data_IF_340189444297
#
_entry.id   IF_340189444297
#
_cell.length_a   1.000
_cell.length_b   1.000
_cell.length_c   1.000
_cell.angle_alpha   90.00
_cell.angle_beta   90.00
_cell.angle_gamma   90.00
#
_symmetry.space_group_name_H-M   'P 1'
#
loop_
_entity.id
_entity.type
_entity.pdbx_description
1 polymer ?
#
# COMPACT_ATOMS: atom_id res chain seq x y z
N UNK A 1 17.97 9.24 -7.03
CA UNK A 1 17.53 10.32 -7.99
C UNK A 1 16.16 10.38 -8.52
N UNK A 2 14.96 10.44 -7.52
CA UNK A 2 14.01 10.18 -7.89
C UNK A 2 13.25 11.36 -7.35
N UNK A 3 12.13 11.99 -8.07
CA UNK A 3 11.04 12.66 -7.64
C UNK A 3 11.60 14.22 -8.72
N UNK A 4 11.12 14.62 -9.60
CA UNK A 4 10.66 15.57 -9.70
C UNK A 4 9.35 15.62 -10.14
N UNK A 5 8.78 16.58 -9.23
CA UNK A 5 7.40 16.97 -9.30
C UNK A 5 6.70 16.82 -10.99
N UNK A 6 5.33 16.59 -10.92
CA UNK A 6 4.79 16.47 -11.81
C UNK A 6 4.56 15.32 -12.57
N UNK A 7 5.11 14.50 -12.28
CA UNK A 7 4.88 12.85 -13.82
C UNK A 7 3.29 12.80 -13.33
N UNK A 8 2.50 12.70 -14.49
CA UNK A 8 0.71 12.68 -14.41
C UNK A 8 0.79 11.14 -14.28
N UNK A 9 0.81 10.61 -13.17
CA UNK A 9 0.77 9.04 -12.95
C UNK A 9 -0.65 8.49 -12.98
N UNK A 10 -0.94 7.64 -13.61
CA UNK A 10 -2.31 6.54 -13.95
C UNK A 10 -2.25 5.83 -13.02
N UNK A 11 -3.86 6.30 -12.37
CA UNK A 11 -4.36 5.59 -11.35
C UNK A 11 -5.40 4.35 -11.97
N UNK A 12 -4.68 3.02 -11.97
CA UNK A 12 -5.52 2.08 -12.84
C UNK A 12 -6.01 1.37 -11.49
N UNK A 13 -7.19 0.99 -11.69
CA UNK A 13 -8.09 0.52 -10.36
C UNK A 13 -8.68 -1.17 -11.05
N UNK A 14 -8.37 -2.26 -10.07
CA UNK A 14 -8.59 -4.10 -10.13
C UNK A 14 -9.52 -4.17 -9.28
N UNK A 15 -10.56 -4.38 -9.64
CA UNK A 15 -11.79 -4.51 -9.23
C UNK A 15 -12.71 -6.09 -9.32
N UNK A 16 -12.46 -6.63 -7.81
CA UNK A 16 -13.28 -8.27 -7.91
C UNK A 16 -14.18 -8.19 -6.90
N UNK A 17 -14.87 -9.40 -6.76
CA UNK A 17 -16.04 -9.32 -6.17
C UNK A 17 -16.56 -9.05 -4.65
N UNK A 18 -15.14 -9.26 -3.51
CA UNK A 18 -15.23 -8.24 -2.27
C UNK A 18 -14.17 -7.56 -2.01
N UNK A 19 -13.73 -6.46 -3.23
CA UNK A 19 -13.29 -5.15 -3.32
C UNK A 19 -12.49 -4.68 -4.31
N UNK A 20 -11.29 -3.98 -4.43
CA UNK A 20 -10.79 -3.16 -5.50
C UNK A 20 -9.35 -2.88 -4.78
N UNK A 21 -7.94 -2.86 -5.43
CA UNK A 21 -7.08 -2.01 -5.53
C UNK A 21 -6.89 -1.29 -6.18
N UNK A 22 -5.69 -0.49 -5.68
CA UNK A 22 -5.19 0.65 -7.10
C UNK A 22 -3.88 0.64 -7.29
N UNK A 23 -3.13 0.77 -8.55
CA UNK A 23 -2.48 0.88 -9.19
C UNK A 23 -2.16 2.55 -9.55
N UNK A 24 -0.79 2.44 -9.59
CA UNK A 24 -0.22 3.30 -10.14
C UNK A 24 1.24 3.45 -11.22
N UNK A 25 0.85 3.72 -12.17
CA UNK A 25 1.32 3.20 -13.32
C UNK A 25 2.16 4.71 -14.08
N UNK A 26 3.45 4.04 -14.03
CA UNK A 26 4.32 5.08 -14.82
C UNK A 26 4.29 5.45 -16.15
N UNK A 27 4.59 7.18 -16.06
CA UNK A 27 4.15 7.53 -17.70
C UNK A 27 4.71 6.92 -18.60
N UNK A 28 5.78 6.22 -18.67
CA UNK A 28 6.31 5.54 -19.61
C UNK A 28 5.72 4.31 -20.36
N UNK A 29 4.92 3.63 -19.60
CA UNK A 29 3.92 2.86 -20.13
C UNK A 29 2.18 3.22 -19.86
N UNK A 30 2.01 4.36 -19.49
CA UNK A 30 0.77 4.65 -19.28
C UNK A 30 0.12 5.15 -20.37
N UNK A 31 0.62 5.24 -21.78
CA UNK A 31 -0.19 5.51 -22.93
C UNK A 31 -0.71 3.90 -23.55
N UNK A 32 0.26 2.88 -23.30
CA UNK A 32 0.05 1.50 -23.69
C UNK A 32 -0.96 1.23 -22.56
N UNK A 33 -1.03 1.14 -21.25
CA UNK A 33 -2.01 1.06 -20.38
C UNK A 33 -3.21 2.06 -20.81
N UNK A 34 -2.97 3.00 -21.05
CA UNK A 34 -4.62 3.50 -21.48
C UNK A 34 -5.20 3.14 -22.32
N UNK A 35 -4.08 2.23 -23.08
CA UNK A 35 -5.47 2.08 -24.64
C UNK A 35 -6.11 0.57 -24.38
N UNK A 36 -5.24 -0.11 -23.56
CA UNK A 36 -5.95 -1.48 -22.96
C UNK A 36 -7.01 -1.64 -21.92
N UNK A 37 -7.07 -0.32 -21.30
CA UNK A 37 -8.37 -0.58 -20.57
C UNK A 37 -9.85 -0.03 -21.34
N UNK A 38 -11.12 -0.61 -20.50
CA UNK A 38 -10.97 -1.28 -19.58
C UNK A 38 -10.51 -3.01 -20.22
N UNK A 39 -10.44 -4.24 -19.21
CA UNK A 39 -10.25 -5.44 -19.51
C UNK A 39 -10.81 -6.42 -18.23
N UNK A 40 -10.87 -7.28 -18.73
CA UNK A 40 -11.30 -8.38 -17.72
C UNK A 40 -10.18 -9.76 -17.53
N UNK A 41 -9.78 -9.98 -16.53
CA UNK A 41 -8.77 -10.71 -16.05
C UNK A 41 -9.05 -11.59 -14.85
N UNK A 42 -8.48 -12.40 -14.77
CA UNK A 42 -8.56 -13.38 -13.48
C UNK A 42 -6.93 -13.34 -12.38
N UNK A 43 -7.41 -12.58 -10.95
CA UNK A 43 -6.11 -12.60 -10.01
C UNK A 43 -5.67 -13.99 -9.81
N UNK A 44 -4.45 -14.03 -9.96
CA UNK A 44 -3.85 -15.29 -9.34
C UNK A 44 -2.87 -15.12 -7.75
N UNK A 45 -2.64 -15.81 -7.04
CA UNK A 45 -1.80 -15.96 -6.01
C UNK A 45 -0.99 -16.79 -6.17
N UNK A 46 0.37 -16.45 -5.75
CA UNK A 46 1.44 -17.09 -6.26
C UNK A 46 2.42 -16.83 -4.55
N UNK A 47 2.15 -17.61 -3.52
CA UNK A 47 3.04 -16.94 -2.14
C UNK A 47 2.72 -15.77 -1.76
N UNK A 48 3.88 -14.54 -1.37
CA UNK A 48 3.11 -13.53 -1.49
C UNK A 48 3.31 -12.56 -2.94
N UNK A 49 2.81 -12.56 -3.72
CA UNK A 49 2.62 -12.17 -5.21
C UNK A 49 1.36 -12.28 -5.81
N UNK A 50 0.60 -11.17 -5.83
CA UNK A 50 -0.70 -11.36 -6.65
C UNK A 50 -0.64 -10.74 -8.20
N UNK A 51 -0.57 -11.79 -9.20
CA UNK A 51 -0.68 -11.63 -10.81
C UNK A 51 -1.64 -11.80 -11.27
N UNK A 52 -2.11 -11.04 -12.30
CA UNK A 52 -2.80 -11.26 -13.48
C UNK A 52 -2.47 -11.01 -14.63
N UNK A 53 -3.00 -11.64 -16.02
CA UNK A 53 -2.47 -11.14 -17.43
C UNK A 53 -3.25 -10.21 -17.80
N UNK A 54 -2.48 -9.47 -18.54
CA UNK A 54 -2.97 -8.28 -19.52
C UNK A 54 -3.10 -8.48 -20.73
N UNK A 55 -3.61 -7.66 -21.56
CA UNK A 55 -4.02 -7.51 -22.58
C UNK A 55 -2.22 -7.06 -24.05
N UNK A 56 -1.44 -6.49 -23.13
CA UNK A 56 -0.56 -5.46 -23.06
C UNK A 56 0.53 -6.36 -23.58
N UNK A 57 1.68 -5.74 -24.72
CA UNK A 57 3.23 -6.32 -24.42
C UNK A 57 3.51 -5.12 -24.40
N UNK A 58 4.62 -5.30 -23.71
CA UNK A 58 5.74 -3.79 -23.69
C UNK A 58 6.87 -4.25 -23.93
N UNK A 59 7.01 -3.69 -24.63
CA UNK A 59 8.17 -3.66 -25.68
C UNK A 59 9.65 -3.51 -24.79
N UNK A 60 10.73 -4.16 -24.89
CA UNK A 60 12.32 -4.42 -25.36
C UNK A 60 12.97 -3.17 -24.06
N UNK A 61 12.41 -1.85 -24.35
CA UNK A 61 13.16 -0.32 -23.76
C UNK A 61 13.02 -0.42 -22.22
N UNK A 62 12.25 -0.96 -21.63
CA UNK A 62 12.51 -1.25 -20.19
C UNK A 62 13.76 -2.31 -19.65
N UNK A 63 14.66 -2.04 -18.52
CA UNK A 63 15.74 -2.08 -17.54
C UNK A 63 14.33 -3.52 -17.31
N UNK A 64 15.32 -4.40 -17.67
CA UNK A 64 14.74 -6.45 -16.63
C UNK A 64 15.65 -5.98 -15.32
N UNK A 65 14.84 -6.56 -14.24
CA UNK A 65 15.24 -6.67 -12.83
C UNK A 65 15.06 -7.77 -12.53
N UNK A 66 15.82 -8.80 -11.87
CA UNK A 66 15.40 -9.96 -10.60
C UNK A 66 15.08 -9.51 -9.44
N UNK A 67 15.47 -8.81 -9.36
CA UNK A 67 15.27 -8.24 -7.37
C UNK A 67 14.22 -7.06 -7.63
N UNK A 68 13.23 -7.49 -6.76
CA UNK A 68 11.98 -6.71 -6.84
C UNK A 68 11.92 -6.23 -5.17
N UNK A 69 11.18 -5.24 -5.12
CA UNK A 69 10.93 -4.50 -4.07
C UNK A 69 9.31 -4.79 -3.60
N UNK A 70 9.29 -5.32 -2.25
CA UNK A 70 7.17 -5.13 -2.53
C UNK A 70 6.49 -3.49 -2.37
N UNK A 71 5.55 -4.06 -3.18
CA UNK A 71 4.79 -2.76 -3.65
C UNK A 71 5.39 -1.47 -4.38
N UNK A 72 5.82 -2.06 -5.49
CA UNK A 72 5.89 -1.79 -6.64
C UNK A 72 5.17 -2.73 -7.60
N UNK A 73 4.79 -2.32 -8.42
CA UNK A 73 4.03 -2.84 -10.05
C UNK A 73 5.13 -3.22 -10.71
N UNK A 74 5.00 -4.79 -11.12
CA UNK A 74 5.81 -5.05 -12.13
C UNK A 74 5.16 -5.62 -13.51
N UNK A 75 5.86 -5.55 -14.84
CA UNK A 75 5.33 -6.30 -15.66
C UNK A 75 6.06 -7.25 -15.82
N UNK A 76 5.75 -8.65 -15.91
CA UNK A 76 6.05 -9.80 -16.12
C UNK A 76 6.33 -10.84 -17.95
N UNK A 77 6.83 -10.62 -18.47
CA UNK A 77 7.04 -10.79 -19.70
C UNK A 77 6.54 -11.40 -20.71
N UNK A 78 7.01 -13.08 -19.70
CA UNK A 78 6.08 -14.48 -20.40
C UNK A 78 4.81 -14.71 -20.19
N UNK A 79 4.04 -14.10 -19.04
CA UNK A 79 2.24 -13.91 -18.91
C UNK A 79 1.59 -12.96 -19.20
N UNK A 80 2.48 -11.99 -19.68
CA UNK A 80 2.21 -10.74 -19.97
C UNK A 80 1.29 -10.12 -18.82
N UNK A 81 1.81 -10.53 -17.46
CA UNK A 81 1.04 -9.94 -16.54
C UNK A 81 1.98 -8.73 -15.62
N UNK A 82 0.60 -8.36 -14.64
CA UNK A 82 0.81 -7.35 -13.67
C UNK A 82 1.05 -8.06 -12.51
N UNK A 83 2.57 -7.92 -11.66
CA UNK A 83 2.56 -8.16 -10.75
C UNK A 83 2.80 -7.44 -9.49
N UNK A 84 2.48 -7.50 -8.07
CA UNK A 84 2.30 -6.97 -7.52
C UNK A 84 3.39 -8.03 -6.11
N UNK A 85 3.76 -7.80 -5.75
CA UNK A 85 4.96 -8.39 -4.28
C UNK A 85 4.66 -7.48 -3.19
N UNK A 86 3.66 -8.33 -2.17
CA UNK A 86 3.15 -7.81 -0.86
C UNK A 86 4.24 -8.74 0.31
N UNK A 87 5.46 -9.29 0.08
CA UNK A 87 5.67 -10.00 0.86
C UNK A 87 7.51 -10.41 0.80
N UNK A 88 8.00 -11.52 1.15
CA UNK A 88 9.44 -11.76 0.57
C UNK A 88 9.59 -12.03 -0.75
N UNK A 89 8.48 -12.48 -1.41
CA UNK A 89 8.92 -13.48 -2.31
C UNK A 89 9.45 -12.92 -3.42
N UNK A 90 9.85 -13.18 -4.48
CA UNK A 90 10.57 -12.77 -5.79
C UNK A 90 9.81 -13.26 -6.95
N UNK A 91 10.63 -12.87 -7.86
CA UNK A 91 9.53 -12.93 -9.09
C UNK A 91 10.39 -14.49 -9.63
N UNK A 92 9.53 -15.06 -10.45
CA UNK A 92 10.02 -16.29 -10.95
C UNK A 92 11.61 -16.36 -12.20
N UNK A 93 11.37 -15.08 -12.99
CA UNK A 93 12.30 -14.63 -14.14
C UNK A 93 12.04 -13.17 -14.23
N UNK A 94 13.14 -12.57 -15.17
CA UNK A 94 13.13 -11.33 -15.25
C UNK A 94 11.58 -10.50 -15.49
N UNK A 95 11.28 -9.58 -14.64
CA UNK A 95 10.14 -8.53 -14.82
C UNK A 95 10.91 -6.83 -15.02
N UNK A 96 9.72 -6.11 -15.14
CA UNK A 96 9.91 -5.07 -15.77
C UNK A 96 9.32 -4.02 -14.30
N UNK A 97 10.15 -3.08 -13.70
CA UNK A 97 8.98 -2.30 -12.88
C UNK A 97 8.59 -1.19 -13.78
N UNK A 98 7.07 -1.19 -13.81
CA UNK A 98 6.50 -0.13 -14.55
C UNK A 98 5.12 0.68 -13.20
N UNK A 99 5.74 0.65 -12.28
CA UNK A 99 4.70 1.80 -11.27
C UNK A 99 4.76 1.24 -9.59
N UNK A 100 3.62 1.57 -8.86
CA UNK A 100 3.52 1.01 -7.59
C UNK A 100 1.90 0.73 -7.16
N UNK A 101 1.86 0.27 -5.62
CA UNK A 101 0.34 -0.48 -5.69
C UNK A 101 0.40 0.63 -4.27
N UNK A 102 -0.37 1.44 -4.36
CA UNK A 102 -1.24 2.50 -4.07
C UNK A 102 -2.12 1.85 -2.42
N UNK A 103 -1.64 2.19 -1.05
CA UNK A 103 -2.10 1.94 -0.21
C UNK A 103 -1.22 0.76 0.83
N UNK A 104 -2.36 0.05 1.50
CA UNK A 104 -1.42 -1.01 2.40
C UNK A 104 -1.49 -2.59 1.72
N UNK A 105 -0.25 -3.12 1.71
CA UNK A 105 0.00 -3.90 1.35
C UNK A 105 -0.52 -5.29 1.47
N UNK A 106 -1.14 -5.18 3.10
CA UNK A 106 -1.39 -6.45 4.03
C UNK A 106 -2.82 -6.94 3.38
N UNK A 107 -3.72 -5.67 2.78
CA UNK A 107 -5.07 -6.07 1.89
C UNK A 107 -4.86 -6.73 1.00
N UNK A 108 -3.73 -7.08 0.08
CA UNK A 108 -3.46 -8.27 -0.76
C UNK A 108 -3.30 -9.65 -0.27
N UNK A 109 -3.27 -9.87 1.00
CA UNK A 109 -3.34 -11.48 1.31
C UNK A 109 -5.09 -11.91 1.75
N UNK A 110 -5.64 -10.78 1.68
CA UNK A 110 -7.34 -11.51 1.21
C UNK A 110 -7.75 -11.64 0.13
N UNK A 111 -7.04 -11.74 -0.94
CA UNK A 111 -7.65 -11.88 -2.52
C UNK A 111 -7.55 -13.67 -2.67
N UNK A 112 -8.08 -13.79 -3.40
CA UNK A 112 -8.52 -15.45 -3.32
C UNK A 112 -7.68 -15.51 -4.82
N UNK A 113 -6.91 -17.44 -5.04
CA UNK A 113 -6.52 -17.53 -6.21
C UNK A 113 -7.46 -18.13 -6.97
N UNK A 114 -7.64 -17.32 -7.90
CA UNK A 114 -8.79 -17.44 -9.50
C UNK A 114 -9.52 -16.75 -9.47
N UNK A 115 -10.08 -15.73 -8.68
CA UNK A 115 -10.94 -14.35 -8.31
C UNK A 115 -10.92 -13.50 -9.83
N UNK A 116 -12.01 -13.40 -10.26
CA UNK A 116 -12.55 -12.89 -11.72
C UNK A 116 -12.03 -11.06 -11.16
N UNK A 117 -11.48 -10.77 -11.94
CA UNK A 117 -11.64 -8.79 -11.90
C UNK A 117 -11.64 -7.99 -13.15
N UNK A 118 -12.24 -6.90 -12.64
CA UNK A 118 -12.16 -6.09 -13.80
C UNK A 118 -10.96 -5.13 -13.72
N UNK A 119 -10.49 -4.90 -14.87
CA UNK A 119 -9.24 -3.52 -14.55
C UNK A 119 -9.62 -2.53 -15.54
N UNK A 120 -9.92 -1.15 -14.70
CA UNK A 120 -10.48 -0.21 -15.39
C UNK A 120 -9.25 1.63 -14.56
N UNK A 121 -10.05 2.23 -15.49
CA UNK A 121 -9.26 3.71 -14.82
C UNK A 121 -9.91 4.11 -13.22
N UNK A 122 -8.87 4.21 -12.33
CA UNK A 122 -9.50 4.32 -11.08
C UNK A 122 -10.06 5.75 -10.96
N UNK A 123 -11.26 5.89 -10.50
CA UNK A 123 -12.55 7.23 -10.25
C UNK A 123 -12.02 7.90 -8.66
N UNK A 124 -11.62 8.53 -7.95
CA UNK A 124 -11.54 8.74 -6.59
C UNK A 124 -12.90 9.06 -6.29
N UNK A 125 -13.38 9.17 -4.75
CA UNK A 125 -14.62 9.50 -4.66
C UNK A 125 -14.45 10.97 -4.19
N UNK A 126 -15.77 11.79 -4.85
CA UNK A 126 -15.91 13.22 -4.19
C UNK A 126 -15.84 13.19 -2.75
N UNK A 127 -16.36 12.32 -2.30
CA UNK A 127 -16.37 12.75 -0.68
C UNK A 127 -15.14 12.52 0.15
N UNK A 128 -13.97 11.75 -0.64
CA UNK A 128 -12.77 12.28 0.22
C UNK A 128 -11.81 13.20 -0.44
N UNK A 129 -12.05 13.93 -1.21
CA UNK A 129 -11.59 14.89 -2.31
C UNK A 129 -10.58 16.03 -1.10
N UNK A 130 -11.11 16.57 -0.36
CA UNK A 130 -10.21 17.00 0.81
C UNK A 130 -9.43 16.54 1.89
N UNK A 131 -9.70 15.29 2.23
CA UNK A 131 -8.76 13.91 2.44
C UNK A 131 -7.75 14.45 1.25
N UNK A 132 -7.72 13.59 0.19
CA UNK A 132 -7.08 13.03 -0.29
C UNK A 132 -5.81 14.44 -1.27
N UNK A 133 -6.69 15.48 -1.53
CA UNK A 133 -5.86 16.70 -1.33
C UNK A 133 -4.76 16.98 -0.53
N UNK A 134 -5.32 16.76 0.94
CA UNK A 134 -4.43 17.13 1.64
C UNK A 134 -2.75 15.91 2.06
N UNK A 135 -3.22 14.98 1.84
CA UNK A 135 -2.23 13.43 1.84
C UNK A 135 -1.61 13.79 0.23
N UNK A 136 -1.94 14.57 -1.15
CA UNK A 136 -0.91 14.64 -2.18
C UNK A 136 -0.14 15.65 -1.76
N UNK A 137 -0.86 16.63 -0.81
CA UNK A 137 0.52 17.90 -0.31
C UNK A 137 1.36 17.51 0.12
N UNK A 138 1.36 16.58 0.98
CA UNK A 138 2.31 15.90 2.04
C UNK A 138 3.17 14.85 1.28
N UNK A 139 2.87 14.73 -0.35
CA UNK A 139 3.13 13.72 -1.34
C UNK A 139 3.41 12.19 -1.17
N UNK A 140 2.08 11.85 -0.81
CA UNK A 140 1.22 10.51 -0.46
C UNK A 140 1.07 10.31 -1.81
N UNK A 141 0.98 9.25 -2.56
CA UNK A 141 0.18 8.62 -3.30
C UNK A 141 -1.36 8.17 -2.63
N UNK A 142 -2.47 8.43 -3.45
CA UNK A 142 -3.63 8.53 -3.13
C UNK A 142 -4.74 8.03 -3.74
N UNK A 143 -5.50 6.84 -3.53
CA UNK A 143 -6.93 6.39 -3.98
C UNK A 143 -8.11 5.95 -2.90
N UNK A 144 -9.09 6.16 -3.57
CA UNK A 144 -10.47 5.41 -3.03
C UNK A 144 -11.03 4.27 -3.57
N UNK A 145 -9.96 2.86 -3.46
CA UNK A 145 -10.36 1.75 -3.82
C UNK A 145 -11.85 0.97 -2.98
N UNK A 146 -12.59 0.34 -3.93
CA UNK A 146 -13.90 -0.54 -2.36
C UNK A 146 -13.00 -1.46 -1.61
N UNK A 147 -13.83 -1.30 -0.72
CA UNK A 147 -13.55 -2.54 0.48
C UNK A 147 -15.25 -2.99 0.81
N UNK A 148 -15.24 -4.45 0.18
CA UNK A 148 -17.02 -4.46 0.06
C UNK A 148 -17.49 -3.64 -0.88
N UNK A 149 -18.81 -2.85 -0.17
CA UNK A 149 -19.66 -1.70 -0.70
C UNK A 149 -19.11 -0.53 -0.56
N UNK A 150 -18.21 0.21 -0.13
CA UNK A 150 -17.78 1.36 0.68
C UNK A 150 -16.17 1.39 0.22
N UNK A 151 -15.79 3.18 -0.30
CA UNK A 151 -14.58 3.30 -0.27
C UNK A 151 -13.98 3.77 0.46
N UNK A 152 -12.83 3.51 0.35
CA UNK A 152 -11.94 3.69 1.47
C UNK A 152 -10.44 4.51 1.34
N UNK A 153 -10.40 5.52 1.98
CA UNK A 153 -9.34 6.44 1.82
C UNK A 153 -7.96 5.37 1.65
N UNK A 154 -7.00 5.53 0.86
CA UNK A 154 -5.63 4.43 1.19
C UNK A 154 -4.89 5.66 0.54
N UNK A 155 -3.60 5.41 1.05
CA UNK A 155 -2.40 6.20 0.85
C UNK A 155 -1.04 5.65 1.00
N UNK A 156 -0.22 5.61 0.16
CA UNK A 156 0.85 5.30 0.58
C UNK A 156 2.43 6.52 -0.29
N UNK A 157 3.51 6.77 0.61
CA UNK A 157 4.75 6.84 0.51
C UNK A 157 6.02 6.27 0.50
N UNK A 158 6.72 6.74 -0.10
CA UNK A 158 8.39 5.88 0.34
C UNK A 158 9.17 7.06 1.08
N UNK A 159 9.61 7.14 2.13
CA UNK A 159 10.24 8.00 2.64
C UNK A 159 11.54 7.23 3.61
N UNK A 160 12.94 7.65 2.51
CA UNK A 160 13.74 7.17 3.16
C UNK A 160 14.64 5.95 2.76
N UNK A 161 13.75 5.58 1.58
CA UNK A 161 13.61 3.95 1.35
C UNK A 161 12.67 3.07 1.76
N UNK A 162 11.99 3.43 3.37
CA UNK A 162 10.53 3.08 3.65
C UNK A 162 9.32 3.25 3.52
N UNK A 163 8.70 2.31 2.67
CA UNK A 163 7.45 2.45 2.24
C UNK A 163 6.56 2.52 3.55
N UNK A 164 5.08 3.19 3.85
CA UNK A 164 4.63 3.90 4.44
C UNK A 164 3.32 3.60 3.96
N UNK A 165 2.54 2.35 4.00
CA UNK A 165 0.98 2.52 3.65
C UNK A 165 -0.11 2.84 4.70
N UNK A 166 -0.83 3.58 4.76
CA UNK A 166 -2.31 3.25 5.53
C UNK A 166 -3.43 3.46 5.12
N UNK A 167 -4.28 3.39 5.81
CA UNK A 167 -5.86 3.88 5.30
C UNK A 167 -6.69 4.63 6.42
N UNK A 168 -7.75 5.28 5.57
CA UNK A 168 -8.64 6.03 6.41
C UNK A 168 -9.94 5.86 6.50
N UNK A 169 -10.09 5.44 7.83
CA UNK A 169 -11.89 5.10 7.22
C UNK A 169 -12.42 6.63 8.25
N UNK A 170 -13.53 6.96 7.42
CA UNK A 170 -14.16 8.03 7.73
C UNK A 170 -15.30 8.15 8.45
N UNK A 171 -15.30 8.39 9.29
CA UNK A 171 -16.25 8.20 10.45
C UNK A 171 -17.05 9.36 11.09
N UNK A 172 -18.87 9.60 11.53
CA UNK A 172 -19.92 10.52 11.58
C UNK A 172 -18.59 11.70 12.49
N UNK A 173 -17.56 10.78 13.35
CA UNK A 173 -16.89 11.43 14.80
C UNK A 173 -15.03 11.58 14.30
N UNK A 174 -15.04 11.39 12.79
CA UNK A 174 -14.21 11.67 12.75
C UNK A 174 -13.03 10.72 11.91
N UNK A 175 -11.74 10.77 11.51
CA UNK A 175 -10.90 9.55 10.70
C UNK A 175 -10.20 9.14 11.65
N UNK A 176 -10.30 7.56 11.13
CA UNK A 176 -9.12 6.55 12.26
C UNK A 176 -8.39 6.24 10.83
N UNK A 177 -6.76 6.57 11.28
CA UNK A 177 -6.04 6.24 10.20
C UNK A 177 -5.18 4.83 10.71
N UNK A 178 -5.39 4.26 9.78
CA UNK A 178 -4.65 3.03 10.27
C UNK A 178 -3.34 2.58 9.17
N UNK A 179 -1.75 2.13 9.78
CA UNK A 179 -0.88 1.63 8.73
C UNK A 179 -0.66 0.68 8.81
N UNK A 180 -0.45 0.23 7.51
CA UNK A 180 0.54 -1.44 7.13
C UNK A 180 1.36 -1.36 8.43
N UNK A 181 0.30 -2.90 8.98
CA UNK A 181 1.52 -3.86 9.91
C UNK A 181 2.25 -4.43 10.05
N UNK A 182 3.26 -4.25 10.94
CA UNK A 182 4.32 -4.51 11.42
C UNK A 182 4.74 -5.91 11.58
N UNK A 183 3.71 -7.14 12.36
CA UNK A 183 3.93 -8.28 12.60
C UNK A 183 2.63 -8.73 13.44
N UNK A 184 2.27 -10.26 13.54
CA UNK A 184 1.21 -11.15 13.82
C UNK A 184 1.16 -11.01 15.46
N UNK A 185 0.68 -10.25 16.11
CA UNK A 185 0.31 -10.29 17.75
C UNK A 185 0.10 -12.23 18.24
N UNK A 186 1.09 -12.13 19.10
CA UNK A 186 0.69 -13.55 20.07
C UNK A 186 0.97 -13.23 21.61
N UNK A 187 0.06 -13.97 21.92
CA UNK A 187 0.83 -14.21 23.28
C UNK A 187 1.41 -14.97 24.47
N UNK A 188 2.44 -15.30 23.51
CA UNK A 188 4.11 -15.77 23.45
C UNK A 188 4.56 -14.76 24.50
N UNK A 189 5.20 -15.50 25.69
CA UNK A 189 5.65 -14.31 26.30
C UNK A 189 6.90 -13.35 25.38
N UNK A 190 7.86 -13.87 24.34
CA UNK A 190 8.76 -12.99 23.55
C UNK A 190 7.80 -12.01 22.90
N UNK A 191 6.51 -12.69 22.35
CA UNK A 191 5.82 -11.57 21.55
C UNK A 191 5.47 -10.22 22.24
N UNK A 192 4.66 -10.62 23.32
CA UNK A 192 4.10 -9.60 24.44
C UNK A 192 5.10 -8.78 24.93
N UNK A 193 6.01 -9.43 25.65
CA UNK A 193 7.18 -8.24 25.87
C UNK A 193 7.68 -7.52 25.18
N UNK A 194 7.92 -7.74 24.13
CA UNK A 194 8.89 -6.99 23.09
C UNK A 194 7.36 -5.84 22.69
N UNK A 195 6.39 -6.50 22.29
CA UNK A 195 5.29 -5.51 22.10
C UNK A 195 4.89 -4.95 23.49
N UNK A 196 4.70 -5.08 24.72
CA UNK A 196 4.39 -4.01 25.52
C UNK A 196 5.75 -3.08 25.52
N UNK A 197 6.76 -3.11 25.17
CA UNK A 197 8.28 -2.34 25.87
C UNK A 197 8.12 -1.58 24.00
N UNK A 198 7.30 -1.96 22.97
CA UNK A 198 7.33 -0.95 21.61
C UNK A 198 5.91 -0.39 22.04
N UNK A 199 4.85 -0.48 22.59
CA UNK A 199 3.60 0.39 23.08
C UNK A 199 4.05 1.29 24.32
N UNK A 200 5.20 1.23 25.23
CA UNK A 200 5.32 2.40 25.53
C UNK A 200 6.71 3.12 24.90
N UNK A 201 7.46 2.83 24.35
CA UNK A 201 8.10 3.47 23.20
C UNK A 201 7.25 4.79 22.39
N UNK A 202 6.01 3.85 21.98
CA UNK A 202 5.58 4.65 21.11
C UNK A 202 4.50 6.00 21.94
N UNK A 203 4.00 5.39 23.09
CA UNK A 203 3.49 6.65 23.88
C UNK A 203 4.51 7.69 24.24
N UNK A 204 5.57 7.42 24.46
CA UNK A 204 7.01 8.22 24.75
C UNK A 204 7.13 9.28 23.83
N UNK A 205 6.70 8.61 22.52
CA UNK A 205 7.34 9.36 21.32
C UNK A 205 5.59 10.16 20.60
N UNK A 206 4.86 10.01 21.03
CA UNK A 206 3.03 10.62 20.49
C UNK A 206 2.09 9.93 21.33
N UNK A 207 1.36 11.65 21.49
CA UNK A 207 -0.13 11.37 22.05
C UNK A 207 -1.23 11.45 21.33
N UNK A 208 -0.89 11.48 19.85
CA UNK A 208 -1.69 11.32 19.04
C UNK A 208 -1.55 9.95 18.31
N UNK A 209 -0.22 9.13 18.46
CA UNK A 209 -0.10 8.05 17.26
C UNK A 209 -0.16 6.82 18.80
N UNK A 210 -1.00 5.97 18.38
CA UNK A 210 -0.70 4.25 19.19
C UNK A 210 -0.14 3.31 18.45
N UNK A 211 0.47 2.16 19.20
CA UNK A 211 0.26 1.34 18.81
C UNK A 211 -0.52 0.39 19.20
N UNK A 212 -1.20 -0.17 18.21
CA UNK A 212 -2.51 -0.84 18.17
C UNK A 212 -2.56 -2.24 17.47
N UNK A 213 -3.80 -3.06 17.22
CA UNK A 213 -4.12 -4.41 16.20
C UNK A 213 -4.58 -3.92 15.52
N UNK A 214 -4.81 -4.37 14.34
CA UNK A 214 -5.52 -4.38 13.28
C UNK A 214 -6.61 -5.20 13.35
N UNK A 215 -8.01 -5.49 12.44
CA UNK A 215 -8.81 -6.18 12.73
C UNK A 215 -8.19 -7.84 13.06
N UNK A 216 -6.80 -8.41 12.20
CA UNK A 216 -6.32 -9.52 12.00
C UNK A 216 -5.57 -9.85 13.29
N UNK A 217 -5.90 -9.21 13.87
CA UNK A 217 -4.50 -9.09 15.37
C UNK A 217 -3.06 -8.75 14.40
N UNK A 218 -2.53 -8.26 13.83
CA UNK A 218 -1.11 -7.31 13.67
C UNK A 218 -0.81 -6.55 14.68
N UNK A 219 -0.13 -6.03 14.92
CA UNK A 219 0.40 -5.04 15.35
C UNK A 219 0.61 -4.29 14.32
N UNK A 220 -0.11 -2.70 14.17
CA UNK A 220 0.34 -1.77 13.99
C UNK A 220 0.52 -0.42 14.47
N UNK A 221 0.65 0.67 13.93
CA UNK A 221 -0.04 2.27 14.35
C UNK A 221 -1.09 2.80 13.78
N UNK A 222 -1.73 3.23 15.19
CA UNK A 222 -3.45 3.94 14.33
C UNK A 222 -2.79 5.51 14.99
N UNK A 223 -3.85 5.95 14.69
CA UNK A 223 -4.28 7.72 14.78
C UNK A 223 -5.54 7.99 14.81
N UNK A 224 -6.13 8.97 15.84
CA UNK A 224 -7.87 9.19 15.82
C UNK A 224 -8.07 10.55 15.66
N UNK A 225 -7.77 11.54 14.65
CA UNK A 225 -8.02 12.78 14.33
C UNK A 225 -9.99 13.32 14.65
N UNK A 226 -10.09 13.94 14.93
CA UNK A 226 -11.29 14.54 15.28
C UNK A 226 -11.55 15.37 14.37
N UNK A 227 -11.10 16.70 14.07
CA UNK A 227 -11.15 17.35 13.11
C UNK A 227 -9.99 17.55 11.59
N UNK A 228 -10.62 17.49 10.56
CA UNK A 228 -10.17 17.48 9.18
C UNK A 228 -8.82 18.49 9.64
N UNK A 229 -8.67 19.34 9.80
CA UNK A 229 -7.77 20.44 9.88
C UNK A 229 -6.74 19.59 10.45
N UNK A 230 -6.07 18.49 11.58
CA UNK A 230 -5.76 18.22 12.05
C UNK A 230 -4.99 17.03 11.34
N UNK A 231 -5.28 16.52 10.54
CA UNK A 231 -4.76 15.48 10.38
C UNK A 231 -3.87 15.84 9.38
N UNK A 232 -3.37 16.49 8.91
CA UNK A 232 -1.89 16.66 8.12
C UNK A 232 -0.92 16.77 9.10
N UNK A 233 -1.17 17.75 10.54
CA UNK A 233 0.16 17.30 11.30
C UNK A 233 0.35 15.83 11.95
N UNK A 234 -1.19 15.29 12.05
CA UNK A 234 -1.25 14.01 12.46
C UNK A 234 -0.39 12.93 11.57
N UNK A 235 -0.98 13.29 10.58
CA UNK A 235 0.08 12.50 9.06
C UNK A 235 1.16 12.39 9.64
N UNK A 236 2.12 13.87 9.47
CA UNK A 236 3.36 14.00 9.83
C UNK A 236 3.74 13.39 10.94
N UNK A 237 3.39 13.28 12.20
CA UNK A 237 3.65 12.73 13.38
C UNK A 237 3.83 11.51 13.08
N UNK A 238 2.92 10.53 12.54
CA UNK A 238 2.61 9.21 12.12
C UNK A 238 3.54 8.83 11.28
N UNK A 239 4.04 9.40 10.19
CA UNK A 239 5.45 9.57 9.65
C UNK A 239 6.37 8.97 10.53
N UNK A 240 7.07 10.08 11.24
CA UNK A 240 8.57 9.97 11.86
C UNK A 240 7.92 8.95 12.78
N UNK A 241 7.11 8.68 13.70
CA UNK A 241 6.75 7.69 14.54
C UNK A 241 7.01 6.24 13.91
N UNK A 242 6.43 6.08 12.98
CA UNK A 242 6.64 4.90 11.91
C UNK A 242 7.68 4.32 11.41
N UNK A 243 8.62 5.73 11.37
CA UNK A 243 10.00 5.14 10.93
C UNK A 243 10.98 5.07 11.87
N UNK A 244 10.77 5.30 13.25
CA UNK A 244 11.30 5.16 14.85
C UNK A 244 10.88 3.59 15.16
N UNK A 245 9.55 3.32 15.20
CA UNK A 245 9.41 1.88 15.09
C UNK A 245 9.95 0.83 14.67
N UNK A 246 10.26 1.24 13.03
CA UNK A 246 10.92 -0.01 12.32
C UNK A 246 12.62 0.04 12.75
N UNK A 247 13.06 1.71 13.34
CA UNK A 247 14.31 1.25 13.52
C UNK A 247 14.40 0.50 14.81
N UNK A 248 13.45 0.72 15.71
CA UNK A 248 12.99 -0.08 16.85
C UNK A 248 13.53 -1.47 16.66
N UNK A 249 12.58 -1.83 15.84
CA UNK A 249 12.07 -3.68 15.19
C UNK A 249 13.64 -3.89 14.58
N UNK A 250 14.31 -3.32 13.69
CA UNK A 250 15.34 -3.64 13.36
C UNK A 250 16.96 -4.09 13.93
N UNK A 251 16.90 -2.94 15.09
CA UNK A 251 17.83 -3.02 15.81
C UNK A 251 17.84 -3.68 17.45
N UNK A 252 16.58 -4.79 17.15
CA UNK A 252 15.84 -5.99 18.11
C UNK A 252 16.76 -7.40 17.45
N UNK A 253 16.18 -7.00 16.33
CA UNK A 253 16.65 -8.39 15.31
C UNK A 253 18.27 -8.52 15.26
N UNK A 254 18.83 -7.98 15.41
CA UNK A 254 20.59 -7.91 15.25
C UNK A 254 21.11 -7.75 16.67
N UNK A 255 20.07 -8.29 17.75
CA UNK A 255 20.38 -8.53 19.31
C UNK A 255 20.24 -9.94 19.72
N UNK A 256 19.37 -10.87 18.53
CA UNK A 256 19.76 -12.07 18.54
C UNK A 256 20.15 -13.16 18.15
#
# INVERSE_FOLDING_TARGET
MFGKEGEVSMLVEVRYDSGSFVLNVADRVGEQVSKALPFKTVLNVWKEEVYFETPLTLDKELTPVTLVKPGKLYYWPPGRGFCVFYGISQPYSEVYEIGEYVGVLFDLRSIEDGEEAQVSNHKPAEESADIAERLRKLGYLCATPFYDEEKMVTASKTVNGVRIGFNIYVEDYGYHVECEPFYEFSNSFPVLLATLKLKQAVTQMSDTVRLDLNEDCWVTLTAFVKDLSDLGETIMNLERVYLKVLKILSAEAGRT
#
